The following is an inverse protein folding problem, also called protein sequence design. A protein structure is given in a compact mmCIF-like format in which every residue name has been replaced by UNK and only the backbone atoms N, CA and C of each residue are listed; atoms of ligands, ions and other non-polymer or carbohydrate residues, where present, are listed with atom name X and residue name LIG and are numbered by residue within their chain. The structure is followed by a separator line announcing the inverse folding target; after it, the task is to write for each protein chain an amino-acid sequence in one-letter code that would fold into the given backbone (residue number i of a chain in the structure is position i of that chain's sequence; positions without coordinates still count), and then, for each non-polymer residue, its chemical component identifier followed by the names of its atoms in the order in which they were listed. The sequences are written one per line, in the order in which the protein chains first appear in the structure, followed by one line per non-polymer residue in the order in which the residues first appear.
data_IF_250496241447
#
_entry.id   IF_250496241447
#
_cell.length_a   1.000
_cell.length_b   1.000
_cell.length_c   1.000
_cell.angle_alpha   90.00
_cell.angle_beta   90.00
_cell.angle_gamma   90.00
#
_symmetry.space_group_name_H-M   'P 1'
#
loop_
_entity.id
_entity.type
_entity.pdbx_description
1 polymer ?
#
# COMPACT_ATOMS: atom_id res chain seq x y z
N UNK A 1 -18.00 -8.06 13.99
CA UNK A 1 -16.70 -7.65 14.28
C UNK A 1 -15.52 -7.62 13.54
N UNK A 2 -14.49 -7.42 13.45
CA UNK A 2 -13.34 -7.89 12.08
C UNK A 2 -12.12 -8.83 13.35
N UNK A 3 -11.46 -9.52 12.67
CA UNK A 3 -10.63 -10.11 13.10
C UNK A 3 -8.99 -10.25 12.08
N UNK A 4 -8.18 -9.84 12.03
CA UNK A 4 -7.12 -9.62 11.53
C UNK A 4 -6.26 -10.85 11.49
N UNK A 5 -5.74 -11.51 10.63
CA UNK A 5 -4.64 -13.01 10.90
C UNK A 5 -3.23 -12.60 9.97
N UNK A 6 -2.71 -12.64 9.93
CA UNK A 6 -1.27 -13.29 9.35
C UNK A 6 -1.31 -14.39 8.52
N UNK A 7 -1.02 -14.47 7.36
CA UNK A 7 -1.00 -15.63 6.73
C UNK A 7 1.07 -15.73 6.42
N UNK A 8 0.56 -17.43 6.19
CA UNK A 8 2.06 -17.53 5.60
C UNK A 8 2.05 -17.12 4.03
N UNK A 9 3.26 -17.20 3.81
CA UNK A 9 4.17 -16.66 2.43
C UNK A 9 3.63 -17.33 1.05
N UNK A 10 3.33 -19.05 1.52
CA UNK A 10 3.06 -19.91 0.33
C UNK A 10 1.31 -19.79 0.38
N UNK A 11 0.54 -18.98 1.02
CA UNK A 11 -0.57 -18.72 1.17
C UNK A 11 -0.57 -17.80 0.75
N UNK A 12 -0.74 -16.32 1.38
CA UNK A 12 -0.16 -15.04 1.07
C UNK A 12 -0.24 -14.81 -1.09
N UNK A 13 0.82 -15.90 -1.30
CA UNK A 13 1.42 -15.84 -2.75
C UNK A 13 0.58 -16.48 -3.46
N UNK A 14 -0.58 -18.09 -3.40
CA UNK A 14 -1.68 -18.39 -3.88
C UNK A 14 -2.47 -17.29 -3.71
N UNK A 15 -3.31 -17.02 -2.99
CA UNK A 15 -3.69 -15.74 -2.59
C UNK A 15 -3.76 -14.27 -3.89
N UNK A 16 -2.25 -13.98 -4.00
CA UNK A 16 -2.32 -13.12 -4.89
C UNK A 16 -2.54 -13.19 -6.32
N UNK A 17 -2.12 -14.83 -6.48
CA UNK A 17 -1.92 -15.26 -8.01
C UNK A 17 -3.50 -15.23 -8.03
N UNK A 18 -4.37 -15.70 -6.93
CA UNK A 18 -5.85 -15.59 -7.46
C UNK A 18 -6.32 -14.45 -7.53
N UNK A 19 -6.14 -13.46 -6.88
CA UNK A 19 -6.66 -12.13 -7.51
C UNK A 19 -6.00 -10.75 -8.66
N UNK A 20 -4.75 -11.07 -8.65
CA UNK A 20 -4.17 -10.23 -9.57
C UNK A 20 -2.88 -10.95 -10.71
N UNK A 21 -2.98 -11.88 -10.77
CA UNK A 21 -2.65 -12.69 -12.00
C UNK A 21 -3.26 -12.14 -13.59
N UNK A 22 -4.14 -11.51 -13.42
CA UNK A 22 -5.10 -10.74 -14.71
C UNK A 22 -4.45 -9.66 -14.92
N UNK A 23 -3.59 -8.94 -14.02
CA UNK A 23 -3.17 -7.80 -13.97
C UNK A 23 -1.56 -7.49 -14.70
N UNK A 24 -1.80 -6.91 -15.71
CA UNK A 24 -0.34 -6.33 -16.50
C UNK A 24 0.83 -6.22 -15.28
N UNK A 25 1.07 -5.56 -14.57
CA UNK A 25 2.31 -5.05 -13.60
C UNK A 25 2.28 -6.13 -12.56
N UNK A 26 1.73 -7.33 -12.55
CA UNK A 26 1.50 -8.27 -11.36
C UNK A 26 2.80 -9.23 -11.52
N UNK A 27 3.95 -8.68 -10.28
CA UNK A 27 5.31 -9.13 -10.39
C UNK A 27 5.17 -10.93 -10.92
N UNK A 28 5.78 -11.57 -11.40
CA UNK A 28 5.89 -12.83 -11.47
C UNK A 28 6.41 -13.97 -10.36
N UNK A 29 7.48 -13.23 -10.18
CA UNK A 29 8.30 -13.54 -8.61
C UNK A 29 7.98 -12.97 -7.72
N UNK A 30 6.44 -13.02 -7.19
CA UNK A 30 5.81 -12.83 -6.00
C UNK A 30 6.48 -13.43 -4.65
N UNK A 31 6.84 -14.76 -5.19
CA UNK A 31 7.25 -15.16 -4.01
C UNK A 31 8.50 -14.86 -3.56
N UNK A 32 9.39 -14.16 -4.31
CA UNK A 32 10.50 -13.60 -3.48
C UNK A 32 10.62 -12.08 -3.01
N UNK A 33 9.42 -11.52 -3.08
CA UNK A 33 8.87 -10.18 -2.64
C UNK A 33 8.62 -11.08 -1.25
N UNK A 34 7.79 -11.96 -1.04
CA UNK A 34 6.61 -12.40 0.32
C UNK A 34 8.15 -13.28 1.10
N UNK A 35 9.13 -13.63 0.12
CA UNK A 35 10.22 -14.13 1.34
C UNK A 35 11.18 -13.19 1.86
N UNK A 36 11.23 -12.39 1.34
CA UNK A 36 12.17 -11.16 1.46
C UNK A 36 12.08 -10.59 3.13
N UNK A 37 13.37 -10.38 3.75
CA UNK A 37 13.20 -10.23 4.82
C UNK A 37 12.55 -8.59 5.30
N UNK A 38 12.09 -7.69 3.97
CA UNK A 38 11.81 -6.64 4.13
C UNK A 38 10.43 -7.22 4.35
N UNK A 39 9.92 -7.82 3.74
CA UNK A 39 8.30 -8.03 3.86
C UNK A 39 8.01 -8.68 5.10
N UNK A 40 7.33 -7.34 5.68
CA UNK A 40 7.31 -7.35 7.50
C UNK A 40 5.53 -8.30 7.61
N UNK A 41 4.83 -8.61 6.65
CA UNK A 41 3.33 -9.56 6.51
C UNK A 41 2.65 -9.37 5.71
N UNK A 42 2.15 -10.79 5.34
CA UNK A 42 1.01 -10.24 4.63
C UNK A 42 -0.11 -10.45 5.68
N UNK A 43 -1.04 -9.66 6.07
CA UNK A 43 -2.53 -9.87 6.35
C UNK A 43 -3.65 -9.72 5.69
N UNK A 44 -4.85 -10.57 6.31
CA UNK A 44 -5.92 -11.57 5.73
C UNK A 44 -6.95 -10.15 7.06
N UNK A 45 -7.92 -9.50 6.84
CA UNK A 45 -8.64 -8.87 7.52
C UNK A 45 -10.80 -9.70 6.97
N UNK A 46 -10.88 -10.50 8.41
CA UNK A 46 -12.33 -11.06 8.21
C UNK A 46 -13.43 -10.59 9.04
N UNK A 47 -14.63 -11.02 8.52
CA UNK A 47 -15.79 -10.72 9.71
C UNK A 47 -15.42 -11.85 10.22
N UNK A 48 -15.56 -11.56 11.96
CA UNK A 48 -15.19 -12.70 12.83
C UNK A 48 -16.21 -14.21 12.22
N UNK A 49 -17.23 -13.92 12.35
CA UNK A 49 -18.46 -15.14 11.88
C UNK A 49 -17.57 -16.22 10.96
N UNK A 50 -17.03 -15.07 9.80
CA UNK A 50 -16.47 -16.28 9.04
C UNK A 50 -14.89 -16.38 9.20
N UNK A 51 -14.47 -16.49 10.44
CA UNK A 51 -13.13 -16.85 10.94
C UNK A 51 -12.95 -18.56 11.49
N UNK A 52 -13.82 -18.69 11.75
CA UNK A 52 -14.19 -20.28 11.99
C UNK A 52 -14.66 -21.16 10.51
N UNK A 53 -14.90 -20.68 9.88
CA UNK A 53 -15.60 -21.25 8.94
C UNK A 53 -14.44 -21.41 7.61
N UNK A 54 -13.35 -20.22 7.58
CA UNK A 54 -12.05 -20.31 6.85
C UNK A 54 -10.64 -21.15 7.29
N UNK A 55 -11.00 -21.82 6.64
CA UNK A 55 -9.81 -23.27 6.33
C UNK A 55 -8.56 -22.36 5.82
N UNK A 56 -7.52 -21.94 6.77
CA UNK A 56 -6.05 -21.40 6.34
C UNK A 56 -5.23 -22.01 5.13
N UNK A 57 -6.04 -23.00 4.31
CA UNK A 57 -4.91 -23.81 3.45
C UNK A 57 -5.37 -23.21 2.01
N UNK A 58 -6.18 -22.80 1.67
CA UNK A 58 -6.26 -22.40 0.02
C UNK A 58 -7.58 -21.97 -0.34
N UNK A 59 -8.36 -21.30 0.21
CA UNK A 59 -9.77 -20.56 -0.05
C UNK A 59 -9.25 -18.59 -0.03
N UNK A 60 -9.76 -18.16 -1.01
CA UNK A 60 -10.54 -16.82 -0.40
C UNK A 60 -11.57 -16.62 -0.05
N UNK A 61 -11.83 -16.17 1.60
CA UNK A 61 -13.03 -16.07 2.49
C UNK A 61 -13.87 -15.22 1.56
N UNK A 62 -15.35 -14.76 1.14
CA UNK A 62 -16.29 -14.75 0.59
C UNK A 62 -16.23 -13.05 0.82
N UNK A 63 -15.84 -12.56 1.94
CA UNK A 63 -15.59 -11.75 2.26
C UNK A 63 -14.88 -10.93 3.10
N UNK A 64 -13.60 -10.29 2.53
CA UNK A 64 -12.24 -10.05 3.23
C UNK A 64 -11.59 -8.70 2.55
N UNK A 65 -10.42 -8.31 3.26
CA UNK A 65 -9.87 -7.66 2.71
C UNK A 65 -8.30 -7.95 2.86
N UNK A 66 -7.22 -7.75 2.15
CA UNK A 66 -5.85 -8.11 2.07
C UNK A 66 -5.08 -7.33 2.40
N UNK A 67 -3.84 -6.97 2.44
CA UNK A 67 -2.45 -6.04 2.53
C UNK A 67 -1.52 -7.12 2.81
N UNK A 68 -0.17 -6.31 2.32
CA UNK A 68 1.05 -7.05 2.40
C UNK A 68 1.70 -5.65 3.29
N UNK A 69 2.73 -5.87 4.02
CA UNK A 69 3.24 -4.28 4.67
C UNK A 69 5.17 -4.63 4.07
N UNK A 70 5.51 -3.39 3.75
CA UNK A 70 7.14 -3.23 3.02
C UNK A 70 7.69 -2.37 4.05
N UNK A 71 9.05 -2.56 4.60
CA UNK A 71 10.06 -2.00 4.89
C UNK A 71 10.90 -1.47 3.96
N UNK A 72 10.38 -0.15 4.16
CA UNK A 72 11.67 0.66 3.02
C UNK A 72 12.83 1.51 3.75
N UNK A 73 12.28 1.40 5.20
CA UNK A 73 13.73 1.90 6.39
C UNK A 73 15.11 1.53 6.09
N UNK A 74 15.55 0.72 5.81
CA UNK A 74 16.76 -0.09 5.13
C UNK A 74 17.52 0.54 3.65
N UNK A 75 16.42 0.81 2.92
CA UNK A 75 16.57 0.97 1.66
C UNK A 75 16.70 2.70 1.03
N UNK A 76 15.09 3.43 2.32
CA UNK A 76 15.12 4.49 1.48
C UNK A 76 15.40 5.29 2.95
N UNK A 77 14.93 6.78 2.51
CA UNK A 77 14.69 7.87 2.98
C UNK A 77 14.07 8.81 2.93
N UNK A 78 12.84 9.36 3.20
CA UNK A 78 12.22 9.88 2.65
C UNK A 78 12.46 11.78 3.70
N UNK A 79 12.39 12.93 3.06
CA UNK A 79 12.68 14.07 3.34
C UNK A 79 11.69 15.43 2.71
N UNK A 80 10.68 15.71 3.67
CA UNK A 80 10.57 17.06 3.02
C UNK A 80 11.06 18.09 3.42
N UNK A 81 11.39 19.18 1.83
CA UNK A 81 12.04 19.76 1.55
C UNK A 81 11.43 20.68 0.81
N UNK A 82 11.88 21.92 0.71
CA UNK A 82 10.65 23.28 -0.15
C UNK A 82 9.92 24.02 0.82
N UNK A 83 9.44 23.48 2.08
CA UNK A 83 8.63 24.12 2.77
C UNK A 83 8.93 25.62 3.77
N UNK A 84 8.51 26.13 3.34
CA UNK A 84 8.68 27.69 4.25
C UNK A 84 8.82 27.90 5.65
N UNK A 85 9.97 28.62 6.03
CA UNK A 85 10.54 28.68 7.81
C UNK A 85 9.22 29.06 8.68
N UNK A 86 7.90 29.56 8.42
CA UNK A 86 7.06 29.94 9.19
C UNK A 86 6.32 28.68 9.15
N UNK A 87 6.08 27.72 7.93
CA UNK A 87 5.50 26.74 8.25
C UNK A 87 6.14 25.30 8.79
N UNK A 88 7.18 25.36 8.80
CA UNK A 88 8.54 24.51 9.98
C UNK A 88 8.43 24.95 11.16
N UNK A 89 8.30 26.57 11.47
CA UNK A 89 7.92 26.77 13.20
C UNK A 89 6.60 26.53 13.55
N UNK A 90 5.67 26.65 12.67
CA UNK A 90 3.95 26.03 13.32
C UNK A 90 4.34 24.72 13.57
N UNK A 91 4.85 23.79 12.07
CA UNK A 91 4.92 22.38 12.65
C UNK A 91 5.64 21.64 13.59
N UNK A 92 6.56 22.59 13.73
CA UNK A 92 7.06 22.93 15.61
C UNK A 92 6.30 23.24 16.71
N UNK A 93 5.77 24.09 16.81
CA UNK A 93 4.89 24.86 17.61
C UNK A 93 3.71 23.75 17.57
N UNK A 94 3.22 23.06 16.61
CA UNK A 94 2.18 22.15 16.88
C UNK A 94 2.35 21.20 17.56
N UNK A 95 3.67 20.35 17.66
CA UNK A 95 4.42 19.05 18.11
C UNK A 95 4.87 19.48 19.30
N UNK A 96 5.26 20.58 19.56
CA UNK A 96 5.63 21.33 21.33
C UNK A 96 4.09 21.12 21.66
N UNK A 97 3.11 21.81 21.24
CA UNK A 97 2.06 21.83 22.17
C UNK A 97 1.21 20.78 22.31
N UNK A 98 1.39 19.63 21.46
CA UNK A 98 0.65 18.14 21.09
C UNK A 98 1.41 17.62 22.61
N UNK A 99 3.08 17.62 22.45
CA UNK A 99 3.59 16.69 23.62
C UNK A 99 3.03 17.17 25.20
N UNK A 100 2.89 19.05 25.10
CA UNK A 100 2.72 19.27 26.77
C UNK A 100 1.10 19.83 26.91
N UNK A 101 0.32 19.18 26.06
CA UNK A 101 -1.36 19.68 25.95
C UNK A 101 -2.25 18.91 25.40
N UNK A 102 -1.59 17.56 25.34
CA UNK A 102 -2.07 15.72 24.94
C UNK A 102 -3.98 16.17 24.75
N UNK A 103 -4.88 17.02 25.56
CA UNK A 103 -6.00 16.61 25.97
C UNK A 103 -6.91 17.70 24.72
N UNK A 104 -5.95 18.39 24.14
CA UNK A 104 -6.27 19.76 23.35
C UNK A 104 -6.30 18.93 21.81
N UNK A 105 -6.05 17.74 21.86
CA UNK A 105 -5.87 16.53 20.20
C UNK A 105 -6.04 17.35 18.99
N UNK A 106 -4.27 18.22 19.02
CA UNK A 106 -3.91 19.35 18.48
C UNK A 106 -3.83 18.08 16.79
N UNK A 107 -3.77 18.39 15.79
CA UNK A 107 -3.49 17.35 14.18
C UNK A 107 -1.69 17.58 14.11
N UNK A 108 -1.21 17.24 14.62
CA UNK A 108 0.50 17.36 15.17
C UNK A 108 1.13 16.66 13.61
N UNK A 109 2.34 17.40 12.61
CA UNK A 109 2.17 16.71 11.66
C UNK A 109 4.11 15.83 12.72
N UNK A 110 4.13 14.86 12.34
CA UNK A 110 5.47 14.46 12.77
C UNK A 110 6.65 14.66 12.37
N UNK A 111 7.93 14.94 12.39
CA UNK A 111 8.77 15.42 12.13
C UNK A 111 9.25 15.24 10.67
N UNK A 112 8.45 15.62 9.77
CA UNK A 112 8.88 15.17 8.00
C UNK A 112 10.06 15.71 7.34
N UNK A 113 10.36 16.67 8.43
CA UNK A 113 11.47 17.74 7.82
C UNK A 113 13.18 17.17 8.08
N UNK A 114 12.82 16.25 8.99
CA UNK A 114 14.00 15.53 9.23
C UNK A 114 14.55 13.65 8.24
N UNK A 115 15.32 13.08 7.64
CA UNK A 115 15.36 11.83 6.89
C UNK A 115 14.38 11.09 7.81
N UNK A 116 13.13 10.51 7.27
CA UNK A 116 12.51 9.21 8.07
C UNK A 116 12.42 8.30 7.24
N UNK A 117 12.24 6.92 7.91
CA UNK A 117 12.05 5.89 6.82
C UNK A 117 10.44 5.63 6.77
N UNK A 118 9.61 4.74 5.95
CA UNK A 118 8.44 4.52 6.03
C UNK A 118 7.67 2.85 6.08
N UNK A 119 6.25 2.91 6.37
CA UNK A 119 6.50 1.26 6.10
C UNK A 119 5.29 1.65 4.83
N UNK A 120 5.65 0.96 3.29
CA UNK A 120 4.82 0.97 2.11
C UNK A 120 4.14 -0.75 2.15
N UNK A 121 2.72 0.32 1.99
CA UNK A 121 1.30 -0.84 1.78
C UNK A 121 1.59 -1.28 0.41
N UNK A 122 1.20 -2.43 0.17
CA UNK A 122 1.24 -2.89 -1.38
C UNK A 122 0.20 -4.44 -1.15
N UNK A 123 0.05 -4.94 -1.87
CA UNK A 123 -1.51 -5.82 -2.64
C UNK A 123 -2.36 -5.69 -1.38
N UNK A 124 -2.76 -4.67 -2.10
CA UNK A 124 -4.27 -4.02 -0.97
C UNK A 124 -5.22 -4.54 -2.30
N UNK A 125 -6.29 -5.50 -1.20
CA UNK A 125 -7.63 -5.72 -2.18
C UNK A 125 -8.30 -5.93 -1.11
N UNK A 126 -9.94 -5.90 -1.74
CA UNK A 126 -11.18 -6.24 -0.71
C UNK A 126 -12.38 -6.51 -1.67
N UNK A 127 -12.91 -7.37 -0.72
CA UNK A 127 -13.83 -7.88 -2.10
C UNK A 127 -14.82 -8.66 -0.41
N UNK A 128 -16.20 -8.52 -1.44
CA UNK A 128 -17.75 -8.65 -0.29
C UNK A 128 -18.21 -7.36 0.23
N UNK A 129 -19.03 -7.88 0.85
CA UNK A 129 -20.39 -6.45 1.85
C UNK A 129 -19.67 -6.74 2.97
N UNK A 130 -19.00 -4.91 2.94
CA UNK A 130 -19.17 -4.42 4.26
C UNK A 130 -17.30 -4.63 3.67
N UNK A 131 -16.53 -4.78 3.20
CA UNK A 131 -15.33 -5.19 3.03
C UNK A 131 -14.36 -3.62 3.01
N UNK A 132 -15.33 -2.53 2.90
CA UNK A 132 -14.05 -1.06 3.31
C UNK A 132 -14.25 -1.13 4.92
N UNK A 133 -14.67 -1.43 5.31
CA UNK A 133 -14.55 -1.54 7.18
C UNK A 133 -13.24 -2.72 7.50
N UNK A 134 -13.12 -3.95 6.68
CA UNK A 134 -12.17 -4.17 7.25
C UNK A 134 -10.49 -3.76 6.40
N UNK A 135 -11.12 -3.10 5.35
CA UNK A 135 -9.80 -2.50 4.55
C UNK A 135 -9.00 -1.71 5.74
N UNK A 136 -10.17 -0.70 6.27
CA UNK A 136 -10.01 0.42 7.21
C UNK A 136 -9.62 0.01 8.43
N UNK A 137 -9.91 -1.09 8.70
CA UNK A 137 -9.24 -2.22 10.04
C UNK A 137 -7.83 -2.20 9.89
N UNK A 138 -7.27 -2.86 8.25
CA UNK A 138 -6.07 -3.50 8.03
C UNK A 138 -5.54 -1.98 8.25
N UNK A 139 -5.56 -0.76 7.58
CA UNK A 139 -4.77 0.48 7.42
C UNK A 139 -4.58 0.57 8.89
N UNK A 140 -5.50 0.66 9.56
CA UNK A 140 -5.47 0.96 11.14
C UNK A 140 -4.27 0.11 11.64
N UNK A 141 -4.64 -1.01 11.64
CA UNK A 141 -3.27 -2.29 12.60
C UNK A 141 -1.99 -2.02 11.42
N UNK A 142 -1.63 -1.23 10.27
CA UNK A 142 -0.38 -0.95 9.78
C UNK A 142 -0.09 0.09 10.26
N UNK A 143 -0.77 1.30 10.53
CA UNK A 143 -0.46 2.31 10.95
C UNK A 143 -0.19 2.22 12.88
N UNK A 144 -0.52 0.83 13.04
CA UNK A 144 -0.34 0.99 14.90
C UNK A 144 0.92 0.09 15.04
N UNK A 145 1.45 -0.68 14.01
CA UNK A 145 2.74 -1.69 13.73
C UNK A 145 3.76 0.04 13.33
N UNK A 146 3.09 0.52 12.34
CA UNK A 146 4.30 1.91 11.54
C UNK A 146 4.65 2.70 13.35
N UNK A 147 3.46 2.31 14.58
CA UNK A 147 3.71 3.79 15.34
C UNK A 147 4.92 3.04 16.38
N UNK A 148 4.87 1.69 16.26
CA UNK A 148 5.55 1.20 17.61
C UNK A 148 7.13 0.98 16.51
N UNK A 149 7.76 1.70 15.25
CA UNK A 149 8.51 1.48 15.13
C UNK A 149 9.25 2.72 15.30
N UNK A 150 10.19 3.12 16.28
CA UNK A 150 11.11 4.72 16.15
C UNK A 150 10.94 5.77 14.82
N UNK A 151 12.02 4.49 14.06
CA UNK A 151 12.48 4.94 12.68
C UNK A 151 11.05 5.12 11.68
N UNK A 152 9.59 4.80 11.80
CA UNK A 152 9.09 5.19 10.97
C UNK A 152 8.21 6.26 10.94
N UNK A 153 8.48 7.12 10.15
CA UNK A 153 7.39 8.56 10.06
C UNK A 153 6.59 8.43 9.08
N UNK A 154 6.07 7.40 8.47
CA UNK A 154 5.28 7.28 7.34
C UNK A 154 4.78 6.25 6.96
N UNK A 155 3.57 6.05 6.87
CA UNK A 155 2.78 4.88 6.47
C UNK A 155 2.05 5.23 4.62
N UNK A 156 2.71 4.53 3.94
CA UNK A 156 2.79 5.04 2.01
C UNK A 156 1.76 3.87 1.33
N UNK A 157 1.25 4.39 0.91
CA UNK A 157 0.50 3.58 -0.15
C UNK A 157 0.32 3.89 -1.37
N UNK A 158 0.56 3.29 -2.53
CA UNK A 158 0.14 3.65 -4.21
C UNK A 158 -1.12 2.94 -4.49
N UNK A 159 -2.08 3.35 -5.15
CA UNK A 159 -3.14 3.12 -5.68
C UNK A 159 -3.53 3.34 -6.48
N UNK A 160 -4.21 2.52 -7.77
CA UNK A 160 -5.02 3.36 -8.81
C UNK A 160 -6.01 4.30 -8.46
N UNK A 161 -6.22 5.58 -9.33
CA UNK A 161 -7.51 6.67 -8.94
C UNK A 161 -8.30 6.28 -9.43
N UNK A 162 -8.75 4.97 -10.06
CA UNK A 162 -10.25 4.01 -10.25
C UNK A 162 -10.58 2.78 -9.08
N UNK A 163 -9.08 2.65 -8.67
CA UNK A 163 -9.19 1.78 -7.89
C UNK A 163 -10.14 1.52 -6.29
N UNK A 164 -11.32 0.24 -6.22
CA UNK A 164 -12.07 0.34 -4.73
C UNK A 164 -11.72 1.00 -3.40
N UNK A 165 -10.60 0.62 -3.62
CA UNK A 165 -10.01 0.35 -2.37
C UNK A 165 -9.52 1.82 -1.53
N UNK A 166 -8.92 2.62 -2.76
CA UNK A 166 -8.55 4.09 -2.61
C UNK A 166 -9.29 4.97 -1.69
N UNK A 167 -11.19 4.55 -1.38
CA UNK A 167 -11.90 5.01 -0.94
C UNK A 167 -11.45 4.69 0.67
N UNK A 168 -11.22 3.05 1.11
CA UNK A 168 -10.48 2.82 1.90
C UNK A 168 -9.68 3.10 2.86
N UNK A 169 -8.38 3.94 2.46
CA UNK A 169 -7.16 4.15 2.60
C UNK A 169 -7.50 5.48 3.32
N UNK A 170 -7.09 5.57 4.43
CA UNK A 170 -6.95 6.98 5.17
C UNK A 170 -5.77 7.51 4.77
N UNK A 171 -5.97 9.07 4.02
CA UNK A 171 -4.81 9.70 3.41
C UNK A 171 -5.35 11.22 3.96
N UNK A 172 -3.39 11.91 4.24
CA UNK A 172 -3.57 13.49 4.15
C UNK A 172 -4.21 14.16 2.69
N UNK A 173 -4.69 14.88 2.59
CA UNK A 173 -5.65 15.63 1.10
C UNK A 173 -4.26 16.55 1.36
N UNK A 174 -3.33 16.89 1.75
CA UNK A 174 -2.42 17.71 1.42
C UNK A 174 -1.32 17.25 1.21
N UNK A 175 -1.15 15.91 1.54
CA UNK A 175 0.20 14.82 0.93
C UNK A 175 -0.03 13.74 0.11
N UNK A 176 -0.95 13.69 -0.27
CA UNK A 176 -1.85 12.36 -1.22
C UNK A 176 -1.51 13.37 -2.52
N UNK A 177 -0.68 12.53 -3.15
CA UNK A 177 -0.13 12.69 -4.75
C UNK A 177 -1.21 12.30 -5.45
N UNK A 178 -1.34 12.80 -6.58
CA UNK A 178 -1.81 12.92 -7.70
C UNK A 178 -1.00 12.48 -8.92
N UNK A 179 -0.81 11.09 -9.22
CA UNK A 179 0.58 11.11 -9.66
C UNK A 179 0.20 10.72 -11.69
N UNK A 180 0.28 11.01 -12.25
CA UNK A 180 -0.26 10.89 -13.85
C UNK A 180 1.26 10.13 -14.61
N UNK A 181 1.08 8.55 -14.59
CA UNK A 181 1.75 7.87 -15.29
C UNK A 181 1.57 7.75 -16.49
N UNK A 182 2.88 8.67 -17.78
CA UNK A 182 2.80 8.12 -18.81
C UNK A 182 4.13 7.34 -19.18
N UNK A 183 3.58 6.01 -19.96
CA UNK A 183 4.32 5.11 -20.61
C UNK A 183 4.46 5.04 -21.96
N UNK A 184 5.52 5.22 -22.07
CA UNK A 184 5.95 5.30 -23.54
C UNK A 184 6.63 4.27 -24.08
N UNK A 185 6.30 3.02 -24.94
CA UNK A 185 6.83 2.10 -26.08
C UNK A 185 8.41 2.67 -26.40
N UNK A 186 9.54 2.18 -25.69
CA UNK A 186 10.89 2.33 -26.18
C UNK A 186 11.00 1.48 -27.60
N UNK A 187 10.49 1.45 -28.51
CA UNK A 187 10.44 0.36 -29.49
C UNK A 187 11.96 0.49 -30.16
N UNK A 188 13.05 -0.49 -30.28
CA UNK A 188 14.12 -0.28 -30.42
C UNK A 188 14.01 -0.85 -32.28
N UNK A 189 13.93 -0.07 -33.46
CA UNK A 189 13.98 -0.36 -34.63
C UNK A 189 15.34 -1.28 -34.23
N UNK A 190 15.27 -2.29 -35.22
CA UNK A 190 16.17 -3.48 -35.93
C UNK A 190 16.14 -4.87 -36.15
N UNK A 191 14.28 -5.55 -36.65
CA UNK A 191 14.37 -6.64 -36.89
C UNK A 191 12.52 -6.36 -37.89
N UNK A 192 13.04 -7.02 -39.59
CA UNK A 192 12.23 -6.52 -40.76
C UNK A 192 11.39 -8.25 -40.04
N UNK A 193 10.00 -8.06 -39.08
CA UNK A 193 9.30 -8.95 -39.16
C UNK A 193 8.31 -7.86 -38.59
N UNK A 194 7.34 -7.55 -39.79
CA UNK A 194 5.91 -7.49 -39.38
C UNK A 194 5.13 -7.97 -39.22
N UNK A 195 4.92 -8.62 -38.00
CA UNK A 195 4.08 -9.77 -37.07
C UNK A 195 3.85 -8.81 -36.02
N UNK A 196 2.71 -8.30 -35.78
CA UNK A 196 1.87 -7.68 -34.73
C UNK A 196 2.73 -6.71 -33.84
N UNK A 197 2.75 -5.37 -34.31
CA UNK A 197 2.68 -4.01 -33.72
C UNK A 197 1.43 -4.21 -32.68
N UNK A 198 1.97 -4.30 -31.39
CA UNK A 198 0.90 -3.70 -30.45
C UNK A 198 0.65 -2.67 -30.54
N UNK A 199 -0.47 -2.21 -31.02
CA UNK A 199 -0.54 -0.62 -31.03
C UNK A 199 -1.32 -0.49 -29.62
N UNK A 200 -0.86 0.64 -28.79
CA UNK A 200 -1.16 0.78 -27.23
C UNK A 200 -2.32 1.65 -27.08
N UNK A 201 -2.39 2.26 -28.50
CA UNK A 201 -4.31 2.53 -28.62
C UNK A 201 -5.22 1.49 -28.81
N UNK A 202 -4.91 0.46 -28.78
CA UNK A 202 -5.72 -1.24 -28.73
C UNK A 202 -6.11 -1.78 -27.33
N UNK A 203 -4.72 -0.84 -26.72
CA UNK A 203 -4.68 -1.83 -25.05
C UNK A 203 -6.25 -1.49 -24.58
N UNK A 204 -6.26 -2.78 -23.95
CA UNK A 204 -7.79 -2.96 -23.11
C UNK A 204 -7.69 -1.88 -22.37
N UNK A 205 -8.69 -1.35 -21.92
CA UNK A 205 -9.09 -0.07 -20.52
C UNK A 205 -8.41 -1.03 -19.67
N UNK A 206 -7.49 0.07 -19.03
CA UNK A 206 -6.68 -0.48 -17.91
C UNK A 206 -7.70 -1.15 -16.73
N UNK A 207 -7.37 -2.70 -16.12
CA UNK A 207 -8.19 -2.79 -14.82
C UNK A 207 -8.53 -1.57 -13.85
N UNK A 208 -9.11 -1.14 -13.41
CA UNK A 208 -9.37 -0.14 -12.16
C UNK A 208 -8.44 -0.50 -11.01
N UNK A 209 -7.74 -1.47 -10.87
CA UNK A 209 -6.74 -2.21 -9.83
C UNK A 209 -5.45 -2.16 -10.23
N UNK A 210 -4.57 -1.99 -9.41
CA UNK A 210 -3.46 -1.84 -9.83
C UNK A 210 -2.72 -2.50 -8.75
N UNK A 211 -1.46 -3.63 -9.08
CA UNK A 211 -0.50 -4.01 -7.74
C UNK A 211 0.89 -3.13 -8.24
N UNK A 212 1.13 -2.64 -7.31
CA UNK A 212 2.64 -2.13 -7.03
C UNK A 212 3.28 -2.64 -6.64
N UNK A 213 4.50 -3.28 -7.47
CA UNK A 213 5.81 -3.83 -6.86
C UNK A 213 6.30 -3.58 -5.56
N UNK A 214 6.88 -3.45 -3.86
CA UNK A 214 7.19 -2.71 -3.34
C UNK A 214 8.78 -2.49 -3.45
N UNK A 215 9.76 -3.57 -4.59
CA UNK A 215 11.13 -3.08 -4.61
C UNK A 215 10.97 -1.80 -5.25
N UNK A 216 10.32 -1.49 -6.50
CA UNK A 216 10.02 0.11 -7.28
C UNK A 216 10.46 0.96 -6.50
N UNK A 217 9.97 1.29 -4.67
CA UNK A 217 10.57 1.93 -3.95
C UNK A 217 11.54 2.31 -3.76
#
# INVERSE_FOLDING_TARGET
GAAIVRVSAPLAESMYQQIFSGLEFFPKDINSILSSKLHLGTFVCVPKSYLSMWDNQNALPPCFAIMSVWNTKEVYQLQLKGVSKLTRACCLGSRVLDAHIPWLRVPSIPNLFKPFGFHFLYGLHMQGKGSLGLMKSLCNFAHNMARKDVTCGAVVAEVAQWDPVSIAIPHWKKFSCDDLWCMKKLSKCASNDESQSSNWTTCRKSSSVLFVDPRDF
#
